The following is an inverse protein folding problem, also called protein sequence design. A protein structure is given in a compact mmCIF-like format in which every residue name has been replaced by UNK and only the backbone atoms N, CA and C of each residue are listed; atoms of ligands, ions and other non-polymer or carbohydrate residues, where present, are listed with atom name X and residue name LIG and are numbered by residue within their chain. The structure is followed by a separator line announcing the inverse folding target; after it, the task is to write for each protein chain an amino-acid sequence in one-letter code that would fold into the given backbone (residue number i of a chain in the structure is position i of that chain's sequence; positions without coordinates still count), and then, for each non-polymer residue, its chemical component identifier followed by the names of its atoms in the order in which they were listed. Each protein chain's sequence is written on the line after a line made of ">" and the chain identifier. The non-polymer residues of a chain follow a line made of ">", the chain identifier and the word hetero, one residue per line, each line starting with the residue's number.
data_IF_882236739172
#
_entry.id   IF_882236739172
#
_cell.length_a   1.000
_cell.length_b   1.000
_cell.length_c   1.000
_cell.angle_alpha   90.00
_cell.angle_beta   90.00
_cell.angle_gamma   90.00
#
_symmetry.space_group_name_H-M   'P 1'
#
loop_
_entity.id
_entity.type
_entity.pdbx_description
1 polymer ?
#
# COMPACT_ATOMS: atom_id res chain seq x y z
N UNK A 1 9.50 -10.28 -4.06
CA UNK A 1 9.33 -8.89 -4.15
C UNK A 1 10.01 -7.82 -5.41
N UNK A 2 10.67 -8.47 -6.11
CA UNK A 2 11.33 -7.86 -7.24
C UNK A 2 10.74 -8.55 -8.09
N UNK A 3 9.76 -9.26 -8.27
CA UNK A 3 8.76 -9.36 -9.09
C UNK A 3 7.65 -9.05 -9.72
N UNK A 4 7.32 -8.28 -7.89
CA UNK A 4 6.11 -7.57 -7.89
C UNK A 4 6.36 -6.26 -8.15
N UNK A 5 7.50 -5.57 -8.02
CA UNK A 5 8.08 -4.12 -8.44
C UNK A 5 8.33 -4.32 -9.92
N UNK A 6 8.75 -5.30 -10.67
CA UNK A 6 8.33 -5.13 -12.36
C UNK A 6 7.18 -4.99 -12.35
N UNK A 7 6.23 -5.84 -12.36
CA UNK A 7 4.97 -5.61 -12.90
C UNK A 7 4.46 -4.69 -12.32
N UNK A 8 4.47 -4.29 -11.26
CA UNK A 8 3.75 -2.76 -10.72
C UNK A 8 4.33 -1.54 -11.54
N UNK A 9 5.38 -1.43 -12.07
CA UNK A 9 6.43 -0.36 -12.82
C UNK A 9 5.78 -0.60 -14.06
N UNK A 10 5.69 -1.48 -14.75
CA UNK A 10 5.46 -1.91 -15.85
C UNK A 10 3.82 -1.31 -16.10
N UNK A 11 3.03 -1.94 -15.30
CA UNK A 11 1.90 -1.73 -15.45
C UNK A 11 1.65 -0.17 -15.19
N UNK A 12 1.99 0.52 -14.54
CA UNK A 12 1.56 2.08 -13.68
C UNK A 12 2.60 2.96 -14.65
N UNK A 13 3.35 2.53 -15.24
CA UNK A 13 4.62 3.44 -16.00
C UNK A 13 5.49 4.21 -15.33
N UNK A 14 5.64 3.71 -13.96
CA UNK A 14 7.25 4.17 -13.09
C UNK A 14 7.90 3.72 -12.71
N UNK A 15 8.85 4.16 -12.57
CA UNK A 15 10.15 4.09 -12.09
C UNK A 15 10.38 2.44 -11.29
N UNK A 16 10.94 1.45 -11.14
CA UNK A 16 11.27 0.42 -9.86
C UNK A 16 11.03 1.05 -8.47
N UNK A 17 12.15 2.07 -8.59
CA UNK A 17 11.97 2.85 -7.20
C UNK A 17 10.80 3.68 -6.53
N UNK A 18 10.44 4.16 -7.30
CA UNK A 18 8.69 4.72 -7.24
C UNK A 18 7.68 3.52 -6.83
N UNK A 19 7.85 2.59 -7.53
CA UNK A 19 6.77 1.29 -7.95
C UNK A 19 7.13 0.36 -6.51
N UNK A 20 9.08 0.28 -5.88
CA UNK A 20 9.40 0.02 -4.11
C UNK A 20 8.10 0.80 -3.35
N UNK A 21 8.72 1.91 -3.72
CA UNK A 21 7.79 2.56 -2.20
C UNK A 21 6.23 2.83 -2.56
N UNK A 22 5.68 3.01 -3.27
CA UNK A 22 4.46 2.95 -3.60
C UNK A 22 3.54 1.31 -3.00
N UNK A 23 4.37 0.27 -3.05
CA UNK A 23 4.36 -1.19 -2.34
C UNK A 23 4.04 -0.86 -0.92
N UNK A 24 5.63 -0.58 -0.85
CA UNK A 24 5.96 0.15 0.62
C UNK A 24 4.70 0.77 1.81
N UNK A 25 4.65 2.05 0.76
CA UNK A 25 3.23 2.77 1.32
C UNK A 25 2.21 1.82 1.68
N UNK A 26 1.44 1.39 0.92
CA UNK A 26 0.33 0.65 0.94
C UNK A 26 0.34 -1.12 1.76
N UNK A 27 1.37 -0.97 2.00
CA UNK A 27 1.62 -2.59 2.86
C UNK A 27 1.75 -1.96 4.16
N UNK A 28 2.09 -0.76 4.42
CA UNK A 28 2.18 0.08 5.58
C UNK A 28 1.10 0.32 6.12
N UNK A 29 0.27 1.27 4.98
CA UNK A 29 -1.38 1.36 5.15
C UNK A 29 -1.82 0.18 5.51
N UNK A 30 -2.29 -0.98 4.78
CA UNK A 30 -3.06 -2.49 5.39
C UNK A 30 -2.27 -2.57 6.59
N UNK A 31 -1.08 -2.69 6.68
CA UNK A 31 -0.48 -3.24 8.42
C UNK A 31 -1.45 -2.18 9.07
N UNK A 32 -2.03 -1.07 9.06
CA UNK A 32 -2.30 -0.01 10.38
C UNK A 32 -3.80 -0.39 10.38
N UNK A 33 -4.38 -0.07 9.25
CA UNK A 33 -5.94 0.03 8.86
C UNK A 33 -6.67 -1.41 8.55
N UNK A 34 -6.23 -2.03 8.10
CA UNK A 34 -6.35 -3.44 7.59
C UNK A 34 -6.61 -4.53 8.83
N UNK A 35 -7.10 -5.95 8.82
CA UNK A 35 -7.25 -6.89 9.62
C UNK A 35 -6.04 -7.15 9.45
N UNK A 36 -5.75 -7.49 10.92
CA UNK A 36 -4.12 -7.82 11.38
C UNK A 36 -4.26 -9.69 10.77
N UNK A 37 -5.16 -10.08 10.62
CA UNK A 37 -5.40 -11.54 10.46
C UNK A 37 -5.08 -12.19 8.91
N UNK A 38 -5.65 -10.86 8.09
CA UNK A 38 -5.72 -10.88 6.58
C UNK A 38 -4.47 -10.22 6.01
N UNK A 39 -4.12 -9.53 6.43
CA UNK A 39 -2.91 -8.31 6.59
C UNK A 39 -1.74 -9.46 6.91
N UNK A 40 -1.62 -9.97 7.86
CA UNK A 40 -0.64 -10.97 8.08
C UNK A 40 -0.02 -12.07 7.08
N UNK A 41 -1.46 -12.55 6.40
CA UNK A 41 -0.80 -14.05 5.32
C UNK A 41 -0.48 -13.03 3.85
N UNK A 42 -1.11 -11.52 3.84
CA UNK A 42 -0.74 -11.32 2.28
C UNK A 42 1.18 -10.87 2.63
N UNK A 43 1.33 -10.09 4.31
CA UNK A 43 2.74 -10.12 4.31
C UNK A 43 3.68 -11.61 4.40
N UNK A 44 3.43 -12.66 4.94
CA UNK A 44 3.90 -13.70 4.64
C UNK A 44 4.09 -14.68 3.29
N UNK A 45 2.64 -14.10 2.45
CA UNK A 45 3.13 -14.64 1.55
C UNK A 45 4.00 -13.74 0.21
N UNK A 46 4.15 -12.57 0.65
CA UNK A 46 5.18 -11.57 -0.49
C UNK A 46 6.41 -11.23 0.53
N UNK A 47 7.33 -11.88 0.00
CA UNK A 47 8.61 -11.82 0.42
C UNK A 47 9.15 -10.49 -0.06
N UNK A 48 9.70 -10.22 1.20
CA UNK A 48 10.52 -8.81 1.23
C UNK A 48 9.20 -7.64 1.87
N UNK A 49 7.97 -8.13 1.57
CA UNK A 49 6.61 -7.26 2.25
C UNK A 49 6.58 -6.75 3.89
N UNK A 50 7.23 -7.02 4.17
CA UNK A 50 7.82 -6.62 5.44
C UNK A 50 8.62 -5.36 5.50
N UNK A 51 9.73 -5.89 5.07
CA UNK A 51 10.98 -5.00 4.94
C UNK A 51 10.11 -3.69 3.93
N UNK A 52 9.70 -3.52 3.05
CA UNK A 52 9.06 -2.33 2.26
C UNK A 52 7.87 -1.70 2.71
N UNK A 53 7.13 -2.42 4.16
CA UNK A 53 6.29 -1.77 4.82
C UNK A 53 7.51 -0.73 5.74
N UNK A 54 8.14 -1.86 6.55
CA UNK A 54 8.96 -0.74 7.45
C UNK A 54 9.69 0.47 7.07
N UNK A 55 10.23 0.38 5.79
CA UNK A 55 11.19 1.29 5.18
C UNK A 55 9.95 2.10 4.62
N UNK A 56 8.80 1.94 4.24
CA UNK A 56 8.01 3.14 4.40
C UNK A 56 7.64 4.05 5.46
N UNK A 57 7.43 3.28 6.65
CA UNK A 57 7.22 3.55 7.89
C UNK A 57 8.02 4.41 8.11
N UNK A 58 9.55 4.06 8.06
CA UNK A 58 10.56 5.00 8.61
C UNK A 58 10.15 6.39 8.10
N UNK A 59 9.96 6.25 6.50
CA UNK A 59 10.47 7.63 5.42
C UNK A 59 8.93 8.47 6.70
N UNK A 60 7.79 8.13 6.87
CA UNK A 60 6.66 8.86 7.42
C UNK A 60 6.96 9.06 8.51
N UNK A 61 7.42 8.40 9.42
CA UNK A 61 8.31 8.86 11.08
C UNK A 61 9.07 9.65 10.45
N UNK A 62 9.74 10.19 9.55
CA UNK A 62 10.96 11.00 9.21
C UNK A 62 10.60 12.65 9.10
N UNK A 63 9.00 12.33 8.56
CA UNK A 63 8.31 13.74 8.27
C UNK A 63 7.33 13.47 9.78
N UNK A 64 7.73 13.18 10.85
CA UNK A 64 6.85 13.08 12.10
C UNK A 64 6.02 14.20 12.15
N UNK A 65 6.73 15.24 12.51
CA UNK A 65 5.53 16.75 12.80
C UNK A 65 4.97 16.96 11.43
N UNK A 66 5.01 15.97 10.32
CA UNK A 66 4.07 16.82 9.04
C UNK A 66 3.06 15.85 9.53
N UNK A 67 3.30 14.13 9.73
CA UNK A 67 2.41 13.34 9.61
C UNK A 67 1.81 13.32 10.45
N UNK A 68 2.27 14.18 11.83
CA UNK A 68 1.08 13.84 13.01
C UNK A 68 0.57 14.69 12.79
N UNK A 69 0.72 16.13 12.24
CA UNK A 69 -0.74 17.19 11.83
C UNK A 69 -1.62 17.00 11.33
N UNK A 70 -1.24 16.48 9.83
CA UNK A 70 -1.92 15.23 8.83
C UNK A 70 -2.80 14.12 9.37
N UNK A 71 -2.20 13.78 10.53
CA UNK A 71 -3.33 12.08 11.04
C UNK A 71 -4.25 13.11 11.76
N UNK A 72 -3.71 14.52 12.54
CA UNK A 72 -4.43 15.28 13.51
C UNK A 72 -5.93 15.54 12.66
N UNK A 73 -5.43 16.14 11.31
CA UNK A 73 -6.05 17.26 10.62
C UNK A 73 -7.09 16.29 9.66
N UNK A 74 -6.69 15.22 9.32
CA UNK A 74 -7.51 14.51 8.52
C UNK A 74 -8.38 13.45 8.64
N UNK A 75 -8.22 13.61 10.10
CA UNK A 75 -9.89 12.92 10.95
C UNK A 75 -9.58 11.28 10.52
N UNK A 76 -8.07 11.08 10.93
CA UNK A 76 -8.15 9.43 10.63
C UNK A 76 -7.79 8.51 9.31
N UNK A 77 -6.46 9.42 8.92
CA UNK A 77 -5.81 7.94 8.02
C UNK A 77 -7.01 7.89 6.53
N UNK A 78 -7.03 6.31 6.96
CA UNK A 78 -7.79 6.04 5.91
C UNK A 78 -7.07 6.27 4.43
N UNK A 79 -7.78 5.97 3.06
CA UNK A 79 -7.67 6.14 2.13
C UNK A 79 -6.97 7.52 1.48
N UNK A 80 -7.74 8.75 1.90
CA UNK A 80 -7.49 10.15 1.46
C UNK A 80 -5.54 10.11 1.72
N UNK A 81 -5.09 9.69 3.19
CA UNK A 81 -3.69 9.64 3.87
C UNK A 81 -2.82 8.42 2.75
N UNK A 82 -3.39 7.64 2.40
CA UNK A 82 -2.83 7.06 1.68
C UNK A 82 -2.88 7.19 -0.20
N UNK A 83 -3.71 7.72 -0.62
CA UNK A 83 -3.79 8.84 -1.69
C UNK A 83 -2.52 10.26 -1.47
N UNK A 84 -2.46 10.82 -0.47
CA UNK A 84 -1.52 11.87 -0.27
C UNK A 84 0.16 11.62 -0.11
N UNK A 85 0.09 10.20 0.78
CA UNK A 85 1.75 9.74 0.40
C UNK A 85 1.89 8.82 -0.74
N UNK A 86 1.31 8.47 -1.33
CA UNK A 86 1.78 7.87 -3.06
C UNK A 86 1.52 9.32 -3.85
N UNK A 87 0.85 9.55 -4.00
CA UNK A 87 0.76 11.20 -4.48
C UNK A 87 2.60 12.03 -4.11
N UNK A 88 2.95 11.75 -3.06
CA UNK A 88 4.26 12.68 -2.43
C UNK A 88 5.22 11.20 -3.27
N UNK A 89 4.78 10.90 -3.49
CA UNK A 89 6.06 9.66 -4.19
C UNK A 89 6.48 10.04 -5.78
N UNK A 90 4.94 10.18 -6.30
CA UNK A 90 5.13 11.16 -7.45
C UNK A 90 3.98 10.17 -8.39
N UNK A 91 2.96 9.73 -7.89
CA UNK A 91 1.92 8.86 -8.24
C UNK A 91 0.59 9.88 -9.21
N UNK A 92 0.26 9.56 -9.71
CA UNK A 92 -1.05 10.12 -10.24
C UNK A 92 -2.40 9.08 -9.54
N UNK A 93 -3.37 9.69 -10.66
CA UNK A 93 -4.87 8.71 -9.91
C UNK A 93 -4.53 7.41 -10.71
N UNK A 94 -4.27 7.39 -12.17
CA UNK A 94 -4.10 6.49 -12.83
C UNK A 94 -2.84 5.28 -12.14
N UNK A 95 -2.20 6.04 -12.09
CA UNK A 95 -0.40 5.40 -11.31
C UNK A 95 -1.32 4.47 -10.15
N UNK A 96 -1.71 5.19 -9.48
CA UNK A 96 -2.29 4.85 -7.96
C UNK A 96 -3.04 3.51 -8.45
N UNK A 97 -4.30 3.72 -9.24
CA UNK A 97 -4.91 2.78 -9.21
C UNK A 97 -4.26 1.12 -10.33
N UNK A 98 -3.10 1.64 -10.92
CA UNK A 98 -2.43 0.55 -11.37
C UNK A 98 -1.70 -0.22 -10.48
N UNK A 99 -0.93 0.46 -9.28
CA UNK A 99 -0.28 -0.26 -8.08
C UNK A 99 -0.97 -0.96 -7.29
N UNK A 100 -2.04 -0.78 -7.29
CA UNK A 100 -3.02 -0.82 -6.32
C UNK A 100 -3.79 -2.62 -6.81
N UNK A 101 -4.23 -2.21 -7.69
CA UNK A 101 -4.30 -3.23 -8.46
C UNK A 101 -3.45 -4.73 -9.02
N UNK A 102 -2.63 -4.08 -9.55
CA UNK A 102 -1.48 -5.45 -9.30
C UNK A 102 -0.67 -5.56 -7.96
N UNK A 103 -0.62 -4.96 -7.06
CA UNK A 103 0.00 -5.34 -5.73
C UNK A 103 -1.42 -6.30 -5.06
N UNK A 104 -2.62 -6.06 -5.22
CA UNK A 104 -4.01 -6.92 -4.67
C UNK A 104 -3.99 -7.94 -5.38
N UNK A 105 -3.85 -8.10 -6.43
CA UNK A 105 -3.66 -9.44 -7.73
C UNK A 105 -2.78 -10.18 -7.04
N UNK A 106 -1.12 -9.70 -7.15
CA UNK A 106 -0.53 -10.58 -6.73
C UNK A 106 -0.28 -10.52 -4.92
N UNK A 107 -1.18 -10.35 -3.87
CA UNK A 107 -2.08 -10.24 -2.45
C UNK A 107 -2.40 -11.35 -3.33
N UNK A 108 -3.47 -11.67 -3.74
CA UNK A 108 -4.62 -12.80 -3.80
C UNK A 108 -4.03 -14.06 -4.42
N UNK A 109 -2.86 -14.00 -5.08
CA UNK A 109 -2.03 -15.39 -5.85
C UNK A 109 -1.42 -15.96 -4.70
N UNK A 110 -0.90 -15.11 -3.18
CA UNK A 110 -0.76 -15.53 -2.55
C UNK A 110 -1.18 -15.86 -1.24
N UNK A 111 -1.97 -14.73 -1.21
CA UNK A 111 -2.95 -15.18 0.59
C UNK A 111 -4.16 -15.26 0.37
N UNK A 112 -4.47 -15.30 -0.69
CA UNK A 112 -5.80 -16.22 -1.34
C UNK A 112 -6.89 -15.28 -1.22
N UNK A 113 -8.27 -15.41 -2.11
CA UNK A 113 -9.13 -13.97 -2.46
C UNK A 113 -10.03 -13.97 -1.25
N UNK A 114 -10.00 -14.74 0.28
CA UNK A 114 -10.81 -14.70 1.41
C UNK A 114 -10.04 -13.57 2.17
N UNK A 115 -8.63 -13.37 2.07
CA UNK A 115 -7.60 -12.14 2.85
C UNK A 115 -8.27 -10.82 1.98
N UNK A 116 -8.03 -10.86 0.83
CA UNK A 116 -7.85 -9.92 -0.20
C UNK A 116 -9.50 -9.50 0.33
N UNK A 117 -10.69 -10.03 0.32
CA UNK A 117 -12.07 -9.58 0.65
C UNK A 117 -12.30 -9.14 2.00
N UNK A 118 -11.83 -9.66 3.06
CA UNK A 118 -11.43 -9.18 4.56
C UNK A 118 -10.96 -8.10 4.22
N UNK A 119 -9.82 -7.97 3.82
CA UNK A 119 -8.91 -6.25 3.23
C UNK A 119 -9.75 -5.56 3.08
N UNK A 120 -10.10 -5.76 1.66
CA UNK A 120 -11.32 -4.48 1.11
C UNK A 120 -12.61 -3.79 2.11
N UNK A 121 -12.91 -5.36 2.58
CA UNK A 121 -14.17 -5.05 3.48
C UNK A 121 -13.92 -4.36 5.09
N UNK A 122 -12.46 -4.34 5.25
CA UNK A 122 -12.24 -3.65 6.48
C UNK A 122 -11.68 -2.55 6.15
N UNK A 123 -11.61 -1.42 4.82
CA UNK A 123 -11.28 -0.51 4.50
C UNK A 123 -12.16 0.04 3.46
N UNK A 124 -12.84 1.08 4.19
CA UNK A 124 -14.05 1.60 3.04
C UNK A 124 -13.14 2.77 2.19
N UNK A 125 -14.10 2.23 0.73
CA UNK A 125 -13.27 2.41 -0.43
C UNK A 125 -12.13 2.12 -0.57
N UNK A 126 -11.94 1.19 -0.43
CA UNK A 126 -10.90 0.55 -1.29
C UNK A 126 -10.62 -0.29 -2.72
N UNK A 127 -12.05 -1.12 -2.38
CA UNK A 127 -12.63 -1.95 -3.72
C UNK A 127 -12.43 -0.93 -4.97
N UNK A 128 -12.83 0.61 -5.03
CA UNK A 128 -12.47 1.59 -5.58
C UNK A 128 -11.15 1.53 -6.60
N UNK A 129 -10.16 0.98 -5.35
CA UNK A 129 -8.47 0.98 -5.82
C UNK A 129 -8.27 -0.25 -6.31
N UNK A 130 -8.81 -1.53 -6.62
CA UNK A 130 -8.56 -2.72 -7.43
C UNK A 130 -9.29 -3.30 -7.93
#
# INVERSE_FOLDING_TARGET
>A
MEDLITRVSAAAGIAPDVAQKSIGIILNFLRREGPPGAVAQVMQGLPGAEAAADAAASEDGGGGLVGGLGGMMGGGGGLMALAGQLSSAGLGMGEMQAVGKELFAAAQEKAGPDAIGEIAGSIPGLSQFI
#
